data_IF_070258571665
#
_entry.id   IF_070258571665
#
_cell.length_a   1.000
_cell.length_b   1.000
_cell.length_c   1.000
_cell.angle_alpha   90.00
_cell.angle_beta   90.00
_cell.angle_gamma   90.00
#
_symmetry.space_group_name_H-M   'P 1'
#
loop_
_entity.id
_entity.type
_entity.pdbx_description
1 polymer ?
#
# COMPACT_ATOMS: atom_id res chain seq x y z
N UNK A 1 9.64 1.15 15.85
CA UNK A 1 7.70 1.11 15.04
C UNK A 1 6.91 1.84 16.05
N UNK A 2 6.51 2.87 15.00
CA UNK A 2 4.91 3.26 15.44
C UNK A 2 3.80 2.92 16.56
N UNK A 3 3.10 3.11 17.50
CA UNK A 3 1.89 2.31 18.04
C UNK A 3 1.31 1.91 17.15
N UNK A 4 0.58 2.66 15.94
CA UNK A 4 -0.22 2.44 14.85
C UNK A 4 -0.12 1.25 14.07
N UNK A 5 1.04 1.48 13.24
CA UNK A 5 2.05 0.64 12.65
C UNK A 5 1.92 -0.91 13.00
N UNK A 6 2.58 -0.66 14.58
CA UNK A 6 2.18 -2.24 15.35
C UNK A 6 1.03 -2.75 15.28
N UNK A 7 0.26 -1.87 16.00
CA UNK A 7 -1.43 -2.62 15.76
C UNK A 7 -2.18 -2.72 15.06
N UNK A 8 -1.97 -2.37 13.60
CA UNK A 8 -2.27 -2.66 12.13
C UNK A 8 -2.01 -3.93 11.94
N UNK A 9 -0.24 -4.17 12.46
CA UNK A 9 -0.12 -5.88 12.03
C UNK A 9 -0.40 -6.68 13.13
N UNK A 10 -0.69 -6.54 14.06
CA UNK A 10 -1.02 -7.05 15.39
C UNK A 10 -2.84 -7.58 14.72
N UNK A 11 -3.91 -6.80 14.46
CA UNK A 11 -4.94 -6.64 13.73
C UNK A 11 -5.08 -7.63 12.69
N UNK A 12 -4.33 -7.39 11.74
CA UNK A 12 -4.13 -8.18 10.68
C UNK A 12 -4.15 -9.75 11.33
N UNK A 13 -2.85 -10.01 12.13
CA UNK A 13 -2.64 -11.35 12.75
C UNK A 13 -4.00 -11.84 13.01
N UNK A 14 -4.55 -11.18 13.74
CA UNK A 14 -5.35 -11.51 14.56
C UNK A 14 -6.87 -11.71 13.89
N UNK A 15 -7.15 -11.19 12.77
CA UNK A 15 -7.98 -11.09 12.26
C UNK A 15 -8.15 -12.20 10.71
N UNK A 16 -7.33 -12.87 10.80
CA UNK A 16 -7.06 -13.56 9.56
C UNK A 16 -6.09 -15.09 10.43
N UNK A 17 -6.32 -15.75 11.32
CA UNK A 17 -5.62 -16.43 11.95
C UNK A 17 -4.92 -17.80 11.13
N UNK A 18 -5.87 -18.12 9.52
CA UNK A 18 -5.26 -18.65 8.49
C UNK A 18 -4.40 -18.08 7.38
N UNK A 19 -4.34 -17.13 7.65
CA UNK A 19 -3.29 -16.22 6.68
C UNK A 19 -1.98 -16.01 6.62
N UNK A 20 -0.65 -16.22 5.94
CA UNK A 20 0.48 -15.53 6.77
C UNK A 20 0.81 -13.69 6.42
N UNK A 21 0.74 -13.35 7.56
CA UNK A 21 0.73 -12.39 7.54
C UNK A 21 1.91 -12.22 7.42
N UNK A 22 2.81 -11.63 6.56
CA UNK A 22 4.01 -10.86 6.38
C UNK A 22 4.29 -9.49 6.43
N UNK A 23 5.00 -9.29 7.61
CA UNK A 23 5.84 -7.57 7.66
C UNK A 23 7.07 -7.65 6.88
N UNK A 24 6.92 -6.96 5.10
CA UNK A 24 8.29 -6.92 4.71
C UNK A 24 8.96 -5.52 5.27
N UNK A 25 10.46 -6.21 5.64
CA UNK A 25 11.01 -5.13 5.94
C UNK A 25 12.21 -5.24 4.81
N UNK A 26 13.27 -4.08 4.12
CA UNK A 26 14.32 -3.83 4.03
C UNK A 26 15.45 -4.05 4.68
N UNK A 27 16.30 -5.10 4.72
CA UNK A 27 17.18 -5.88 5.59
C UNK A 27 18.33 -4.53 6.12
N UNK A 28 17.98 -3.18 5.52
CA UNK A 28 19.11 -2.33 6.02
C UNK A 28 17.85 -1.69 7.37
N UNK A 29 16.94 -1.77 7.70
CA UNK A 29 15.99 -1.51 8.83
C UNK A 29 15.21 -2.28 9.60
N UNK A 30 15.21 -2.21 11.14
CA UNK A 30 14.93 -3.58 11.73
C UNK A 30 13.50 -4.21 12.05
N UNK A 31 13.04 -5.33 12.48
CA UNK A 31 12.47 -6.02 13.09
C UNK A 31 11.12 -6.55 12.43
N UNK A 32 11.70 -8.23 12.06
CA UNK A 32 10.72 -8.66 11.94
C UNK A 32 9.71 -9.50 13.39
N UNK A 33 8.35 -9.23 13.28
CA UNK A 33 7.08 -9.38 14.02
C UNK A 33 6.68 -10.53 13.36
N UNK A 34 6.72 -11.92 13.80
CA UNK A 34 5.45 -13.26 13.13
C UNK A 34 6.62 -13.71 12.55
N UNK A 35 6.14 -14.99 12.31
CA UNK A 35 7.17 -15.95 11.71
C UNK A 35 6.47 -16.63 10.69
N UNK A 36 6.93 -16.51 9.41
CA UNK A 36 7.10 -17.08 8.25
C UNK A 36 8.53 -16.74 7.57
N UNK A 37 9.29 -18.11 6.92
CA UNK A 37 10.54 -18.20 6.59
C UNK A 37 11.33 -17.00 5.19
N UNK A 38 9.92 -16.21 4.82
CA UNK A 38 10.20 -15.56 3.12
C UNK A 38 10.68 -14.33 3.56
N UNK A 39 11.38 -13.79 4.39
CA UNK A 39 11.81 -12.61 4.77
C UNK A 39 12.70 -11.72 3.90
N UNK A 40 13.58 -11.98 3.08
CA UNK A 40 14.19 -12.28 1.55
C UNK A 40 13.62 -11.96 0.23
N UNK A 41 13.16 -11.27 0.07
CA UNK A 41 13.17 -10.67 -1.67
C UNK A 41 14.42 -10.63 -2.13
N UNK A 42 15.18 -11.33 -3.22
CA UNK A 42 16.13 -10.60 -4.11
C UNK A 42 15.16 -10.09 -5.04
N UNK A 43 15.12 -8.75 -5.09
CA UNK A 43 14.47 -7.57 -6.38
C UNK A 43 15.32 -8.05 -7.56
N UNK A 44 16.76 -8.71 -7.69
CA UNK A 44 17.50 -8.50 -8.80
C UNK A 44 18.02 -7.24 -9.07
N UNK A 45 19.24 -7.25 -10.59
CA UNK A 45 19.86 -5.89 -10.44
C UNK A 45 18.95 -4.48 -10.73
N UNK A 46 18.07 -4.98 -11.12
CA UNK A 46 17.24 -3.64 -12.21
C UNK A 46 15.89 -3.10 -11.04
N UNK A 47 15.88 -4.05 -10.57
CA UNK A 47 14.72 -3.15 -9.15
C UNK A 47 15.89 -2.76 -8.03
N UNK A 48 16.78 -2.92 -8.11
CA UNK A 48 17.65 -2.77 -7.09
C UNK A 48 18.42 -1.35 -7.43
N UNK A 49 18.64 -0.97 -8.83
CA UNK A 49 19.14 0.32 -9.04
C UNK A 49 17.90 1.26 -8.80
N UNK A 50 16.74 0.97 -9.26
CA UNK A 50 15.17 1.33 -8.93
C UNK A 50 15.11 2.19 -7.16
N UNK A 51 15.31 1.16 -6.84
CA UNK A 51 15.06 1.41 -5.47
C UNK A 51 16.37 2.05 -4.72
N UNK A 52 17.59 2.23 -5.73
CA UNK A 52 19.03 2.99 -4.96
C UNK A 52 18.26 4.82 -5.52
N UNK A 53 17.34 4.90 -6.58
CA UNK A 53 16.59 6.26 -6.87
C UNK A 53 15.49 6.67 -6.16
N UNK A 54 15.31 6.14 -5.04
CA UNK A 54 14.21 6.69 -4.82
C UNK A 54 14.56 7.24 -3.00
N UNK A 55 14.07 7.96 -2.93
CA UNK A 55 14.41 9.31 -1.99
C UNK A 55 13.40 9.06 -1.05
N UNK A 56 12.59 8.67 -0.61
CA UNK A 56 12.21 8.20 0.48
C UNK A 56 11.89 7.21 0.81
N UNK A 57 11.20 6.72 1.83
CA UNK A 57 10.53 4.84 2.60
C UNK A 57 9.41 4.86 1.42
N UNK A 58 8.68 5.67 1.50
CA UNK A 58 6.84 5.63 0.59
C UNK A 58 7.63 5.41 -0.57
N UNK A 59 8.81 6.33 -1.78
CA UNK A 59 9.06 5.96 -2.70
C UNK A 59 9.19 4.37 -3.00
N UNK A 60 10.19 3.86 -1.96
CA UNK A 60 10.87 2.55 -1.99
C UNK A 60 9.14 1.34 -1.80
N UNK A 61 8.52 1.74 -0.77
CA UNK A 61 7.30 1.10 -0.99
C UNK A 61 6.27 0.84 -2.17
N UNK A 62 6.25 1.99 -3.05
CA UNK A 62 5.94 1.70 -4.26
C UNK A 62 6.19 0.85 -4.81
N UNK A 63 7.92 0.62 -5.12
CA UNK A 63 8.60 -0.24 -5.82
C UNK A 63 8.09 -2.01 -5.17
N UNK A 64 7.95 -1.93 -3.80
CA UNK A 64 7.81 -3.04 -3.52
C UNK A 64 6.70 -3.62 -3.26
N UNK A 65 5.55 -3.04 -3.28
CA UNK A 65 4.01 -3.24 -3.16
C UNK A 65 4.33 -3.93 -4.29
N UNK A 66 4.37 -3.45 -5.96
CA UNK A 66 3.86 -4.46 -7.20
C UNK A 66 5.03 -5.57 -7.44
N UNK A 67 6.37 -5.26 -6.70
CA UNK A 67 6.96 -6.35 -6.82
C UNK A 67 6.69 -7.87 -6.05
N UNK A 68 6.01 -7.51 -4.59
CA UNK A 68 5.85 -8.66 -3.93
C UNK A 68 4.55 -8.94 -4.32
N UNK A 69 3.63 -8.40 -4.58
CA UNK A 69 2.10 -9.08 -4.78
C UNK A 69 2.18 -9.78 -6.65
N UNK A 70 3.01 -9.54 -7.81
CA UNK A 70 3.51 -10.41 -8.81
C UNK A 70 4.25 -11.39 -8.41
N UNK A 71 5.35 -11.16 -7.52
CA UNK A 71 6.12 -12.75 -7.09
C UNK A 71 5.19 -13.55 -6.29
N UNK A 72 4.04 -12.92 -5.02
CA UNK A 72 3.52 -13.95 -4.28
C UNK A 72 1.91 -13.74 -4.66
N UNK A 73 1.23 -13.02 -5.49
CA UNK A 73 0.18 -12.74 -4.96
C UNK A 73 -0.39 -12.28 -4.00
N UNK A 74 -1.80 -12.65 -3.38
CA UNK A 74 -2.20 -12.27 -2.03
C UNK A 74 -2.65 -10.94 -2.13
N UNK A 75 -2.38 -10.66 -0.97
CA UNK A 75 -3.19 -9.22 -0.24
C UNK A 75 -2.03 -7.88 0.19
N UNK A 76 -2.24 -7.13 -0.60
CA UNK A 76 -1.21 -5.96 -0.08
C UNK A 76 -1.58 -5.00 0.85
N UNK A 77 -1.24 -3.95 1.82
CA UNK A 77 -1.74 -3.80 2.97
C UNK A 77 -0.35 -2.30 3.12
N UNK A 78 -0.63 -0.84 3.27
CA UNK A 78 0.31 -0.16 3.66
C UNK A 78 0.40 -0.57 5.40
N UNK A 79 1.20 -0.46 6.29
CA UNK A 79 1.46 -1.12 7.84
C UNK A 79 1.19 -0.07 8.31
N UNK A 80 0.24 1.47 7.88
CA UNK A 80 -1.09 2.10 8.60
C UNK A 80 -1.82 1.69 8.27
N UNK A 81 -2.53 0.64 7.29
CA UNK A 81 -3.90 0.49 7.07
C UNK A 81 -4.24 -0.81 8.07
N UNK A 82 -5.41 -0.04 8.95
CA UNK A 82 -6.26 -1.15 9.83
C UNK A 82 -7.01 -1.95 9.00
N UNK A 83 -7.11 -3.44 9.22
CA UNK A 83 -8.11 -4.00 8.88
C UNK A 83 -9.26 -3.84 9.87
N UNK A 84 -10.65 -4.25 9.70
CA UNK A 84 -12.01 -3.93 10.32
C UNK A 84 -12.69 -4.88 10.20
N UNK A 85 -12.91 -5.99 8.94
CA UNK A 85 -13.01 -7.47 9.10
C UNK A 85 -11.90 -8.01 8.22
N UNK A 86 -12.23 -9.55 8.42
CA UNK A 86 -12.02 -10.34 7.64
C UNK A 86 -12.01 -9.75 6.00
N UNK A 87 -10.89 -10.37 5.06
CA UNK A 87 -10.72 -9.83 3.86
C UNK A 87 -10.57 -11.24 2.70
N UNK A 88 -11.25 -12.07 3.61
CA UNK A 88 -11.03 -13.57 3.16
C UNK A 88 -12.55 -13.62 2.02
N UNK A 89 -13.65 -12.95 1.37
CA UNK A 89 -14.18 -12.95 0.58
C UNK A 89 -14.08 -12.09 -0.43
N UNK A 90 -12.48 -11.47 -0.57
CA UNK A 90 -12.36 -10.66 -1.38
C UNK A 90 -11.66 -11.35 -2.13
N UNK A 91 -10.53 -12.54 -1.79
CA UNK A 91 -9.91 -13.52 -1.88
C UNK A 91 -10.23 -14.80 -2.82
N UNK A 92 -11.46 -15.30 -1.84
CA UNK A 92 -12.69 -16.76 -1.79
C UNK A 92 -13.57 -15.87 -3.18
N UNK A 93 -14.14 -16.62 -3.88
CA UNK A 93 -15.28 -16.71 -4.80
C UNK A 93 -15.05 -16.11 -5.74
N UNK A 94 -13.47 -16.30 -7.06
CA UNK A 94 -13.25 -16.23 -8.25
C UNK A 94 -13.00 -15.16 -8.37
N UNK A 95 -13.08 -14.15 -7.71
CA UNK A 95 -11.98 -13.17 -7.97
C UNK A 95 -10.68 -12.62 -8.39
N UNK A 96 -9.95 -12.85 -9.31
CA UNK A 96 -9.09 -12.93 -9.69
C UNK A 96 -8.20 -11.68 -9.19
N UNK A 97 -8.36 -10.34 -8.86
CA UNK A 97 -8.04 -9.23 -8.80
C UNK A 97 -8.99 -8.51 -8.13
N UNK A 98 -8.60 -7.66 -7.25
CA UNK A 98 -9.69 -6.38 -6.70
C UNK A 98 -8.68 -4.83 -6.32
N UNK A 99 -9.16 -3.79 -6.14
CA UNK A 99 -8.74 -2.52 -5.69
C UNK A 99 -9.54 -2.05 -5.69
N UNK A 100 -9.18 -1.26 -4.50
CA UNK A 100 -10.16 -0.31 -3.44
C UNK A 100 -9.74 1.45 -4.08
N UNK A 101 -11.42 1.60 -4.46
CA UNK A 101 -11.65 3.29 -4.71
C UNK A 101 -11.53 4.31 -3.90
N UNK A 102 -10.79 5.27 -4.17
CA UNK A 102 -10.73 6.56 -3.17
C UNK A 102 -12.04 7.22 -3.13
N UNK A 103 -12.41 7.75 -1.73
CA UNK A 103 -13.52 8.63 -1.09
C UNK A 103 -13.44 10.30 -1.98
N UNK A 104 -13.45 10.46 -3.48
CA UNK A 104 -13.13 11.36 -3.79
C UNK A 104 -15.03 11.95 -4.11
N UNK A 105 -14.93 13.51 -4.30
CA UNK A 105 -16.37 13.74 -4.74
C UNK A 105 -16.68 13.49 -6.07
N UNK A 106 -18.41 13.43 -5.93
CA UNK A 106 -19.31 12.64 -7.44
C UNK A 106 -18.27 13.60 -8.41
N UNK A 107 -18.73 13.16 -9.89
CA UNK A 107 -17.90 13.93 -10.48
C UNK A 107 -16.83 13.97 -11.22
N UNK A 108 -15.73 13.40 -10.09
CA UNK A 108 -14.41 13.52 -10.25
C UNK A 108 -14.08 12.14 -11.48
N UNK A 109 -12.92 12.18 -11.89
CA UNK A 109 -12.31 10.86 -12.26
C UNK A 109 -11.98 9.82 -11.59
N UNK A 110 -12.57 8.55 -11.28
CA UNK A 110 -12.02 7.58 -10.67
C UNK A 110 -10.52 7.59 -10.11
N UNK A 111 -10.32 7.45 -8.68
CA UNK A 111 -9.11 7.08 -8.52
C UNK A 111 -9.11 5.70 -7.58
N UNK A 112 -8.17 5.15 -7.56
CA UNK A 112 -7.85 3.61 -7.05
C UNK A 112 -6.35 3.89 -6.34
N UNK A 113 -6.55 3.14 -5.43
CA UNK A 113 -5.63 3.55 -3.90
C UNK A 113 -4.54 2.29 -3.76
N UNK A 114 -3.76 2.37 -3.97
CA UNK A 114 -2.19 1.35 -4.10
C UNK A 114 -2.00 1.30 -2.64
N UNK A 115 -3.10 1.64 -1.82
CA UNK A 115 -2.80 1.26 -0.35
C UNK A 115 -3.24 -0.26 0.42
N UNK A 116 -3.90 -0.50 -0.44
CA UNK A 116 -4.62 -1.65 -0.42
C UNK A 116 -5.09 -2.57 -1.59
N UNK A 117 -5.15 -3.59 -1.43
CA UNK A 117 -5.48 -4.39 -3.01
C UNK A 117 -5.10 -5.63 -3.10
N UNK A 118 -5.32 -6.76 -3.81
CA UNK A 118 -4.86 -8.08 -3.99
C UNK A 118 -5.20 -8.99 -5.18
N UNK A 119 -4.79 -10.04 -5.51
CA UNK A 119 -4.61 -10.91 -6.72
C UNK A 119 -4.25 -11.70 -6.93
N UNK A 120 -4.76 -12.58 -7.71
CA UNK A 120 -4.22 -13.90 -7.24
C UNK A 120 -2.33 -14.23 -8.14
N UNK A 121 -1.82 -15.09 -7.72
CA UNK A 121 -0.30 -14.94 -9.08
C UNK A 121 -0.69 -14.72 -9.70
N UNK A 122 0.39 -14.54 -10.97
CA UNK A 122 0.72 -14.18 -11.90
C UNK A 122 -0.60 -13.37 -12.69
N UNK A 123 -1.40 -12.50 -11.74
CA UNK A 123 -2.28 -11.51 -12.53
C UNK A 123 -2.54 -11.01 -13.52
N UNK A 124 -2.27 -10.50 -14.54
CA UNK A 124 -2.13 -9.95 -15.44
C UNK A 124 -1.84 -8.07 -15.32
N UNK A 125 -2.71 -8.09 -14.24
CA UNK A 125 -2.43 -6.34 -13.56
C UNK A 125 -1.58 -6.02 -12.73
N UNK A 126 -1.05 -7.08 -12.06
CA UNK A 126 0.27 -6.94 -10.73
C UNK A 126 1.52 -7.35 -11.63
N UNK A 127 1.63 -8.38 -12.62
CA UNK A 127 2.52 -8.06 -13.25
C UNK A 127 3.03 -6.97 -14.35
N UNK A 128 1.59 -6.27 -14.98
CA UNK A 128 2.04 -5.13 -15.58
C UNK A 128 2.54 -4.34 -14.38
N UNK A 129 2.14 -4.06 -13.10
CA UNK A 129 1.96 -3.00 -12.57
C UNK A 129 4.06 -2.97 -11.93
N UNK A 130 4.59 -4.31 -11.80
CA UNK A 130 5.75 -4.58 -11.55
C UNK A 130 6.43 -4.46 -12.41
N UNK A 131 6.38 -4.85 -14.00
CA UNK A 131 7.06 -4.77 -14.93
C UNK A 131 7.56 -3.35 -15.36
N UNK A 132 6.27 -2.88 -15.16
CA UNK A 132 6.42 -0.62 -16.14
C UNK A 132 7.05 -0.48 -15.21
N UNK A 133 7.41 -0.76 -13.57
CA UNK A 133 8.23 0.06 -12.88
C UNK A 133 9.81 0.42 -13.44
N UNK A 134 10.26 -0.22 -14.19
CA UNK A 134 11.60 0.30 -14.79
C UNK A 134 11.47 1.76 -16.04
N UNK A 135 10.07 1.41 -16.32
CA UNK A 135 9.80 3.12 -17.36
C UNK A 135 10.03 4.20 -16.48
N UNK A 136 9.93 3.91 -15.30
CA UNK A 136 9.31 5.32 -14.09
C UNK A 136 10.32 5.37 -13.27
N UNK A 137 10.53 7.25 -13.30
CA UNK A 137 11.48 7.67 -12.38
C UNK A 137 10.87 6.99 -10.56
N UNK A 138 11.56 6.95 -9.83
CA UNK A 138 11.50 6.62 -8.65
C UNK A 138 11.44 8.21 -7.59
N UNK A 139 12.22 8.94 -8.25
CA UNK A 139 12.31 10.50 -7.64
C UNK A 139 11.17 11.53 -7.57
N UNK A 140 10.56 10.67 -9.29
CA UNK A 140 8.92 11.80 -9.16
C UNK A 140 7.97 11.63 -9.13
N UNK A 141 7.42 12.62 -8.00
CA UNK A 141 6.45 12.48 -7.22
C UNK A 141 4.80 11.82 -7.64
N UNK A 142 4.40 11.27 -7.15
CA UNK A 142 3.19 10.00 -7.23
C UNK A 142 3.68 9.37 -9.33
N UNK A 143 5.04 9.25 -9.68
CA UNK A 143 5.57 8.42 -10.52
C UNK A 143 4.65 7.21 -10.53
N UNK A 144 5.37 6.60 -9.19
CA UNK A 144 4.40 4.91 -9.02
C UNK A 144 3.58 5.13 -8.24
N UNK A 145 3.24 5.98 -7.50
CA UNK A 145 2.18 5.90 -6.53
C UNK A 145 0.69 5.71 -7.38
N UNK A 146 -0.21 6.88 -6.50
CA UNK A 146 -1.78 6.51 -6.79
C UNK A 146 -1.33 7.30 -8.21
N UNK A 147 -1.48 7.38 -8.77
CA UNK A 147 -1.56 7.90 -10.21
C UNK A 147 -1.33 6.57 -11.29
N UNK A 148 -0.04 5.92 -10.90
CA UNK A 148 0.57 5.01 -11.67
C UNK A 148 -0.94 3.95 -11.37
N UNK A 149 -1.03 3.70 -10.36
CA UNK A 149 -1.95 2.68 -9.94
C UNK A 149 -3.49 2.77 -10.66
N UNK A 150 -3.70 3.60 -10.72
CA UNK A 150 -4.75 4.11 -11.44
C UNK A 150 -4.97 4.11 -12.59
N UNK A 151 -3.83 4.29 -13.46
CA UNK A 151 -3.88 4.41 -14.74
C UNK A 151 -3.87 2.65 -15.24
N UNK A 152 -2.76 2.22 -14.38
CA UNK A 152 -2.29 0.81 -14.94
C UNK A 152 -4.28 0.14 -14.60
N UNK A 153 -4.83 0.38 -13.43
CA UNK A 153 -5.91 -0.69 -13.42
C UNK A 153 -6.81 -0.11 -14.28
N UNK A 154 -7.23 1.32 -14.43
CA UNK A 154 -8.15 1.75 -15.50
C UNK A 154 -7.96 0.72 -16.84
N UNK A 155 -7.10 0.32 -17.25
CA UNK A 155 -6.48 -0.48 -18.30
C UNK A 155 -6.82 -2.10 -18.31
N UNK A 156 -7.32 -2.48 -16.86
CA UNK A 156 -7.51 -3.73 -16.59
C UNK A 156 -9.17 -4.66 -15.75
N UNK A 157 -9.68 -4.63 -17.22
CA UNK A 157 -11.43 -4.32 -16.63
C UNK A 157 -11.71 -5.79 -15.97
N UNK A 158 -10.70 -6.56 -15.67
CA UNK A 158 -10.35 -7.79 -15.24
C UNK A 158 -10.40 -7.75 -13.36
N UNK A 159 -10.28 -6.73 -12.78
CA UNK A 159 -9.81 -6.02 -11.70
C UNK A 159 -11.71 -5.57 -11.11
N UNK A 160 -11.50 -6.29 -10.06
CA UNK A 160 -12.84 -5.70 -9.35
C UNK A 160 -12.89 -4.40 -8.26
N UNK A 161 -13.37 -3.82 -8.97
CA UNK A 161 -13.35 -2.21 -8.03
C UNK A 161 -14.19 -2.36 -6.96
N UNK A 162 -13.43 -2.45 -5.56
CA UNK A 162 -14.53 -2.19 -4.03
C UNK A 162 -15.09 -0.92 -4.10
N UNK A 163 -16.21 -0.59 -3.67
CA UNK A 163 -16.84 0.76 -3.61
C UNK A 163 -16.50 1.83 -2.69
N UNK A 164 -16.69 3.03 -2.77
CA UNK A 164 -16.00 3.57 -1.58
C UNK A 164 -16.53 3.62 -0.37
N UNK A 165 -17.12 3.06 0.13
CA UNK A 165 -17.97 2.67 1.17
C UNK A 165 -17.06 1.03 1.53
N UNK A 166 -16.53 0.78 1.25
CA UNK A 166 -15.68 -0.79 1.25
C UNK A 166 -14.26 -0.34 1.87
N UNK A 167 -14.12 0.45 1.79
CA UNK A 167 -12.43 1.25 2.88
C UNK A 167 -12.49 2.84 2.72
N UNK A 168 -12.03 2.89 3.96
CA UNK A 168 -11.82 4.75 4.39
C UNK A 168 -10.67 4.96 3.89
N UNK A 169 -10.60 5.15 2.51
CA UNK A 169 -9.52 5.83 1.90
C UNK A 169 -9.33 7.24 2.16
N UNK A 170 -9.48 8.10 2.88
CA UNK A 170 -9.42 9.82 3.41
C UNK A 170 -8.45 10.15 4.60
N UNK A 171 -7.49 11.03 3.92
CA UNK A 171 -6.88 11.59 4.64
C UNK A 171 -7.75 12.68 5.98
N UNK A 172 -6.67 12.87 6.93
CA UNK A 172 -6.96 14.46 7.98
C UNK A 172 -6.79 15.39 7.27
N UNK A 173 -8.00 16.29 8.01
CA UNK A 173 -7.85 17.44 6.77
C UNK A 173 -6.18 18.35 7.44
N UNK A 174 -5.59 17.93 8.26
CA UNK A 174 -4.69 17.90 8.77
C UNK A 174 -3.22 17.23 8.11
N UNK A 175 -3.54 16.69 7.26
CA UNK A 175 -2.27 15.80 7.10
C UNK A 175 -1.59 15.97 6.31
N UNK A 176 -1.78 17.21 4.99
CA UNK A 176 -0.15 17.88 4.74
C UNK A 176 0.68 18.65 5.93
N UNK A 177 0.14 19.49 6.64
CA UNK A 177 0.57 19.81 8.20
C UNK A 177 1.73 19.40 8.71
N UNK A 178 0.92 17.81 9.69
CA UNK A 178 1.10 17.17 10.16
C UNK A 178 2.74 16.19 9.24
N UNK A 179 2.44 15.84 7.89
CA UNK A 179 3.51 15.30 7.35
C UNK A 179 4.61 15.76 7.39
N UNK A 180 4.76 17.74 7.06
CA UNK A 180 5.52 18.66 6.71
C UNK A 180 6.56 18.28 8.18
N UNK A 181 5.62 18.21 9.39
CA UNK A 181 6.63 18.38 10.78
C UNK A 181 6.68 17.09 10.90
N UNK A 182 6.42 15.69 10.11
CA UNK A 182 7.31 14.44 10.22
C UNK A 182 5.98 13.69 11.77
N UNK A 183 4.86 14.40 11.91
CA UNK A 183 4.25 13.97 12.82
C UNK A 183 3.04 13.57 11.93
N UNK A 184 3.08 11.77 12.90
CA UNK A 184 1.75 11.42 12.73
C UNK A 184 0.04 12.31 13.05
N UNK A 185 -0.43 12.63 11.80
CA UNK A 185 -1.77 13.54 12.20
C UNK A 185 -2.14 13.24 13.23
N UNK A 186 -2.75 13.93 13.71
CA UNK A 186 -4.13 13.51 15.08
C UNK A 186 -4.65 12.90 14.94
N UNK A 187 -4.81 11.18 14.97
CA UNK A 187 -6.11 10.42 14.40
C UNK A 187 -7.10 11.50 15.11
N UNK A 188 -7.68 12.29 13.85
CA UNK A 188 -9.16 12.88 13.93
C UNK A 188 -9.96 11.99 14.85
N UNK A 189 -10.31 11.83 16.19
CA UNK A 189 -11.03 11.00 17.11
C UNK A 189 -12.11 10.92 16.73
N UNK A 190 -13.13 10.61 16.19
CA UNK A 190 -14.44 10.13 15.80
C UNK A 190 -15.34 11.49 14.86
N UNK A 191 -14.75 11.93 14.02
CA UNK A 191 -15.03 12.77 13.14
C UNK A 191 -15.21 11.91 11.52
N UNK A 192 -14.43 10.88 11.39
CA UNK A 192 -14.77 9.69 9.72
C UNK A 192 -14.63 8.28 10.25
N UNK A 193 -16.05 7.79 11.14
CA UNK A 193 -16.02 6.20 11.15
C UNK A 193 -16.07 6.05 9.96
N UNK A 194 -15.20 4.68 9.78
CA UNK A 194 -15.86 4.11 8.65
C UNK A 194 -16.94 3.88 8.23
N UNK A 195 -17.91 3.49 7.04
CA UNK A 195 -18.82 3.52 6.51
C UNK A 195 -18.95 1.78 7.59
N UNK A 196 -20.41 1.81 7.84
CA UNK A 196 -20.59 0.00 7.96
C UNK A 196 -20.38 -1.03 7.19
N UNK A 197 -19.46 -2.02 7.41
CA UNK A 197 -19.24 -2.80 6.34
C UNK A 197 -17.84 -2.70 5.72
N UNK A 198 -16.78 -1.68 5.41
CA UNK A 198 -15.61 -1.35 5.37
C UNK A 198 -14.41 -2.85 5.80
N UNK A 199 -13.71 -2.78 5.03
CA UNK A 199 -12.69 -3.71 5.09
C UNK A 199 -11.38 -3.34 5.74
N UNK A 200 -11.39 -1.78 5.64
CA UNK A 200 -10.01 -1.18 5.87
C UNK A 200 -9.91 0.21 6.27
N UNK A 201 -9.48 0.56 6.82
CA UNK A 201 -9.25 2.27 6.87
C UNK A 201 -7.50 2.14 7.19
N UNK A 202 -7.54 3.39 6.01
CA UNK A 202 -5.40 3.94 6.01
C UNK A 202 -5.67 5.16 7.03
N UNK A 203 -4.63 5.64 8.02
CA UNK A 203 -4.67 5.94 8.99
C UNK A 203 -3.54 7.35 8.37
N UNK A 204 -2.85 7.54 7.05
CA UNK A 204 -2.11 8.19 6.45
C UNK A 204 -0.85 8.93 7.13
N UNK A 205 -0.55 7.75 8.04
CA UNK A 205 0.79 8.61 9.14
C UNK A 205 1.45 9.03 8.49
N UNK A 206 1.90 9.08 7.70
CA UNK A 206 3.24 9.79 7.14
C UNK A 206 4.44 9.63 7.82
N UNK A 207 4.74 8.96 8.80
CA UNK A 207 5.76 8.58 9.86
C UNK A 207 7.11 8.82 8.88
N UNK A 208 7.40 8.28 7.88
CA UNK A 208 8.24 8.35 7.12
C UNK A 208 8.67 9.34 7.00
N UNK A 209 8.22 10.73 6.65
CA UNK A 209 8.86 12.29 6.13
C UNK A 209 8.45 13.30 7.49
N UNK A 210 9.58 13.78 7.12
CA UNK A 210 10.63 14.06 6.32
C UNK A 210 11.78 13.06 7.14
N UNK A 211 11.86 12.25 8.17
CA UNK A 211 12.63 11.33 8.43
C UNK A 211 13.82 10.38 7.83
N UNK A 212 13.11 9.98 6.95
CA UNK A 212 13.39 9.01 5.58
C UNK A 212 14.06 9.72 4.81
N UNK A 213 13.71 11.07 4.38
CA UNK A 213 14.35 11.95 3.53
C UNK A 213 15.52 11.92 2.58
N UNK A 214 16.20 11.46 1.50
CA UNK A 214 17.65 11.32 1.27
C UNK A 214 18.12 12.21 0.14
N UNK A 215 18.65 13.09 -0.54
CA UNK A 215 19.00 13.69 -0.63
C UNK A 215 19.59 13.20 -2.31
N UNK A 216 19.07 12.83 -3.24
CA UNK A 216 20.09 11.68 -4.45
C UNK A 216 21.34 12.67 -4.64
N UNK A 217 22.23 12.09 -5.10
CA UNK A 217 23.87 12.87 -5.65
C UNK A 217 23.43 13.49 -7.27
N UNK A 218 24.06 14.52 -7.36
CA UNK A 218 23.46 15.55 -8.23
C UNK A 218 23.95 15.10 -9.24
N UNK A 219 23.51 14.21 -10.72
CA UNK A 219 24.90 13.69 -11.74
C UNK A 219 25.07 14.74 -12.41
#
# INVERSE_FOLDING_TARGET
MHPVLAECTRSWAALHPGWDVILWSDPTGLSSVGSSMRSRVDAGPEYAALLARACHLSQRSNIWRYLITSLYGGVYADTDVEPLRPVDDLVSWGRAAFAARRSLPDGLPAVYECAFYGAELGHPWVEQLAADLHTRDPAVPLSMGVDYFTQVTAEHPGVTILPRDLALFQPPDDWEAAKLKGEVPALCDAARLPPAGAYVKHHWSSNWFPPSFQQLPRS
#
